data_IF_144881547958
#
_entry.id   IF_144881547958
#
_cell.length_a   1.000
_cell.length_b   1.000
_cell.length_c   1.000
_cell.angle_alpha   90.00
_cell.angle_beta   90.00
_cell.angle_gamma   90.00
#
_symmetry.space_group_name_H-M   'P 1'
#
loop_
_entity.id
_entity.type
_entity.pdbx_description
1 polymer ?
#
# COMPACT_ATOMS: atom_id res chain seq x y z
N UNK A 1 -30.79 -18.27 3.44
CA UNK A 1 -29.99 -16.76 3.00
C UNK A 1 -30.08 -16.03 4.56
N UNK A 2 -28.74 -15.70 4.69
CA UNK A 2 -28.65 -14.77 5.63
C UNK A 2 -28.45 -13.47 5.08
N UNK A 3 -28.44 -12.45 6.32
CA UNK A 3 -27.79 -11.42 6.25
C UNK A 3 -26.48 -11.05 5.58
N UNK A 4 -25.62 -11.64 6.15
CA UNK A 4 -23.99 -12.05 5.53
C UNK A 4 -24.59 -11.94 4.45
N UNK A 5 -24.80 -13.20 4.07
CA UNK A 5 -25.03 -14.09 2.11
C UNK A 5 -25.73 -12.66 1.27
N UNK A 6 -26.68 -11.87 1.84
CA UNK A 6 -27.20 -10.75 1.30
C UNK A 6 -25.80 -9.83 0.84
N UNK A 7 -25.61 -9.63 1.66
CA UNK A 7 -24.26 -8.32 2.02
C UNK A 7 -23.12 -8.74 1.48
N UNK A 8 -22.92 -9.73 1.15
CA UNK A 8 -21.66 -10.97 0.30
C UNK A 8 -21.95 -10.01 -0.87
N UNK A 9 -22.79 -10.59 -1.42
CA UNK A 9 -23.56 -10.41 -3.28
C UNK A 9 -23.67 -9.27 -3.47
N UNK A 10 -23.96 -8.09 -2.22
CA UNK A 10 -24.10 -6.46 -2.91
C UNK A 10 -22.60 -5.74 -2.63
N UNK A 11 -21.55 -6.85 -1.74
CA UNK A 11 -20.02 -6.19 -1.90
C UNK A 11 -19.23 -6.82 -3.56
N UNK A 12 -19.77 -7.74 -3.39
CA UNK A 12 -19.12 -8.53 -5.33
C UNK A 12 -19.59 -7.21 -6.20
N UNK A 13 -21.19 -6.97 -6.08
CA UNK A 13 -21.43 -6.36 -6.93
C UNK A 13 -21.16 -4.44 -6.81
N UNK A 14 -21.66 -3.87 -6.24
CA UNK A 14 -20.69 -2.82 -5.67
C UNK A 14 -19.56 -2.25 -5.35
N UNK A 15 -18.71 -3.20 -5.21
CA UNK A 15 -17.13 -2.78 -4.95
C UNK A 15 -17.35 -2.57 -3.01
N UNK A 16 -18.35 -2.33 -2.77
CA UNK A 16 -18.51 -1.86 -0.78
C UNK A 16 -18.12 -2.89 -0.05
N UNK A 17 -17.45 -2.95 0.94
CA UNK A 17 -17.30 -4.35 1.85
C UNK A 17 -18.57 -4.49 2.59
N UNK A 18 -19.85 -4.62 2.37
CA UNK A 18 -20.75 -4.55 3.44
C UNK A 18 -20.67 -5.52 4.14
N UNK A 19 -19.72 -6.78 4.32
CA UNK A 19 -19.56 -7.56 5.61
C UNK A 19 -19.04 -6.83 6.65
N UNK A 20 -18.03 -5.84 6.34
CA UNK A 20 -17.41 -5.42 7.29
C UNK A 20 -18.13 -4.33 8.12
N UNK A 21 -19.50 -3.26 7.31
CA UNK A 21 -20.47 -2.62 8.33
C UNK A 21 -20.78 -3.31 9.27
N UNK A 22 -21.04 -4.66 9.24
CA UNK A 22 -22.03 -5.18 9.91
C UNK A 22 -20.72 -5.58 11.46
N UNK A 23 -19.65 -6.15 11.28
CA UNK A 23 -18.77 -6.62 12.46
C UNK A 23 -18.39 -5.56 13.20
N UNK A 24 -18.86 -4.47 13.53
CA UNK A 24 -18.75 -3.26 14.47
C UNK A 24 -17.42 -2.68 13.66
N UNK A 25 -17.95 -1.40 12.90
CA UNK A 25 -16.88 -0.58 12.38
C UNK A 25 -15.95 0.20 13.62
N UNK A 26 -16.60 0.72 14.47
CA UNK A 26 -16.14 1.14 15.74
C UNK A 26 -15.22 0.22 16.04
N UNK A 27 -15.13 -0.55 16.45
CA UNK A 27 -14.07 -2.06 16.63
C UNK A 27 -12.86 -2.18 15.94
N UNK A 28 -13.08 -2.46 14.70
CA UNK A 28 -11.98 -2.06 13.93
C UNK A 28 -11.57 -0.37 13.66
N UNK A 29 -12.05 0.41 13.50
CA UNK A 29 -11.09 1.69 13.76
C UNK A 29 -10.53 1.70 15.43
N UNK A 30 -11.21 1.02 16.27
CA UNK A 30 -10.06 0.88 17.65
C UNK A 30 -8.85 0.61 17.81
N UNK A 31 -8.58 -0.73 16.66
CA UNK A 31 -7.63 -2.23 16.41
C UNK A 31 -7.41 -1.41 15.08
N UNK A 32 -7.22 -0.29 14.79
CA UNK A 32 -6.61 0.21 13.31
C UNK A 32 -4.73 -0.13 13.63
N UNK A 33 -4.20 0.32 14.20
CA UNK A 33 -3.41 0.64 14.62
C UNK A 33 -2.53 -0.53 14.79
N UNK A 34 -3.27 -1.16 15.79
CA UNK A 34 -2.87 -2.79 15.88
C UNK A 34 -2.04 -3.76 15.08
N UNK A 35 -3.97 -3.51 13.85
CA UNK A 35 -3.39 -4.00 12.28
C UNK A 35 -2.52 -3.85 11.71
N UNK A 36 -2.05 -2.17 11.65
CA UNK A 36 -1.04 -1.90 11.08
C UNK A 36 0.25 -1.98 11.37
N UNK A 37 0.49 -2.11 12.69
CA UNK A 37 1.69 -2.82 12.95
C UNK A 37 1.92 -4.21 12.84
N UNK A 38 1.28 -5.16 13.13
CA UNK A 38 0.95 -6.80 12.32
C UNK A 38 2.34 -6.95 11.31
N UNK A 39 2.10 -6.10 10.30
CA UNK A 39 3.01 -6.04 9.18
C UNK A 39 3.71 -4.87 8.92
N UNK A 40 3.47 -3.76 9.76
CA UNK A 40 4.78 -2.30 9.87
C UNK A 40 5.24 -2.22 11.18
N UNK A 41 6.29 -2.57 10.85
CA UNK A 41 7.52 -2.60 11.90
C UNK A 41 8.42 -1.62 12.08
N UNK A 42 8.51 -1.17 13.34
CA UNK A 42 9.33 -0.06 13.73
C UNK A 42 9.17 1.49 13.25
N UNK A 43 8.00 1.81 13.15
CA UNK A 43 7.08 3.16 12.34
C UNK A 43 6.05 3.86 13.24
N UNK A 44 5.79 3.35 14.84
CA UNK A 44 4.95 3.58 15.60
C UNK A 44 3.97 5.31 15.39
N UNK A 45 5.09 5.83 15.00
CA UNK A 45 4.54 7.47 15.22
C UNK A 45 4.07 7.45 13.75
N UNK A 46 4.19 7.24 12.89
CA UNK A 46 3.20 6.60 11.20
C UNK A 46 2.09 6.36 11.35
N UNK A 47 2.44 4.88 12.27
CA UNK A 47 1.09 3.95 12.47
C UNK A 47 -0.07 5.51 13.82
N UNK A 48 0.68 5.65 14.07
CA UNK A 48 -0.77 6.35 14.99
C UNK A 48 -1.12 7.86 14.56
N UNK A 49 -0.42 8.69 13.68
CA UNK A 49 -0.64 9.82 13.07
C UNK A 49 -1.79 9.04 11.87
N UNK A 50 -1.68 7.89 11.22
CA UNK A 50 -2.41 7.78 10.12
C UNK A 50 -3.56 6.75 10.50
N UNK A 51 -3.54 6.44 11.84
CA UNK A 51 -4.91 5.90 12.28
C UNK A 51 -6.05 6.86 12.90
N UNK A 52 -5.09 7.94 13.47
CA UNK A 52 -5.68 9.10 13.99
C UNK A 52 -6.60 10.28 13.31
N UNK A 53 -6.15 10.53 12.02
CA UNK A 53 -6.70 11.11 11.16
C UNK A 53 -7.64 10.27 9.80
N UNK A 54 -7.64 9.04 10.16
CA UNK A 54 -8.72 8.32 9.84
C UNK A 54 -10.03 8.06 10.59
N UNK A 55 -9.75 7.66 12.03
CA UNK A 55 -11.19 7.82 13.06
C UNK A 55 -11.53 9.44 13.29
N UNK A 56 -10.92 10.39 13.16
CA UNK A 56 -11.41 11.24 12.49
C UNK A 56 -12.37 11.69 11.55
N UNK A 57 -12.38 11.20 10.76
CA UNK A 57 -13.28 11.25 9.27
C UNK A 57 -14.00 10.07 8.89
N UNK A 58 -14.13 8.86 9.77
CA UNK A 58 -14.37 7.98 10.27
C UNK A 58 -15.69 8.60 11.03
N UNK A 59 -15.61 9.08 11.86
CA UNK A 59 -16.49 9.93 13.16
C UNK A 59 -17.03 10.71 12.68
N UNK A 60 -16.67 11.72 10.97
CA UNK A 60 -17.34 12.64 10.63
C UNK A 60 -17.02 14.24 11.10
N UNK A 61 -15.74 14.30 11.77
CA UNK A 61 -15.20 15.52 12.88
C UNK A 61 -14.40 16.39 11.53
N UNK A 62 -13.89 15.72 10.23
CA UNK A 62 -13.53 16.30 9.33
C UNK A 62 -14.40 16.81 8.22
N UNK A 63 -14.11 17.35 7.45
CA UNK A 63 -14.81 17.86 6.08
C UNK A 63 -15.22 16.66 5.46
N UNK A 64 -16.67 16.54 5.34
CA UNK A 64 -17.14 15.22 4.12
C UNK A 64 -16.98 15.54 2.70
N UNK A 65 -16.55 16.48 2.55
CA UNK A 65 -16.93 16.47 1.30
C UNK A 65 -15.17 16.28 0.59
N UNK A 66 -14.17 15.95 1.47
CA UNK A 66 -12.90 15.65 1.43
C UNK A 66 -12.88 14.09 1.05
N UNK A 67 -11.35 13.24 0.56
CA UNK A 67 -11.34 12.08 0.63
C UNK A 67 -11.46 11.38 2.01
N UNK A 68 -10.96 10.21 2.89
CA UNK A 68 -10.98 9.94 3.72
C UNK A 68 -10.22 10.16 4.92
N UNK A 69 -8.93 10.48 4.10
CA UNK A 69 -7.51 10.99 4.76
C UNK A 69 -6.80 10.88 3.56
N UNK A 70 -5.88 11.98 3.93
CA UNK A 70 -4.83 12.39 2.79
C UNK A 70 -3.02 12.33 3.30
N UNK A 71 -2.34 11.65 2.88
CA UNK A 71 -1.17 11.50 3.61
C UNK A 71 0.02 11.95 2.13
N UNK A 72 0.94 12.19 3.27
CA UNK A 72 2.14 12.69 2.46
C UNK A 72 3.19 11.96 3.66
N UNK A 73 3.78 10.39 3.03
CA UNK A 73 4.77 9.57 3.46
C UNK A 73 5.86 10.02 3.06
N UNK A 74 6.85 10.59 3.96
CA UNK A 74 8.59 10.75 3.93
C UNK A 74 9.33 10.15 4.50
N UNK A 75 10.50 9.61 3.67
CA UNK A 75 11.58 9.11 4.05
C UNK A 75 11.90 8.14 2.93
N UNK A 76 13.58 7.30 3.29
CA UNK A 76 14.12 6.77 2.64
C UNK A 76 13.15 5.83 1.56
N UNK A 77 14.23 4.78 0.71
CA UNK A 77 13.34 3.89 -0.44
C UNK A 77 13.15 2.49 0.90
N UNK A 78 12.47 1.92 1.10
CA UNK A 78 12.24 0.43 1.88
C UNK A 78 12.04 0.40 2.90
N UNK A 79 11.68 1.29 3.80
CA UNK A 79 11.69 1.57 5.22
C UNK A 79 9.86 1.87 5.97
N UNK A 80 9.32 1.42 4.67
CA UNK A 80 7.91 0.38 4.68
C UNK A 80 6.33 1.43 3.94
N UNK A 81 6.51 2.60 3.54
CA UNK A 81 6.09 3.58 3.29
C UNK A 81 4.65 2.93 1.69
N UNK A 82 5.09 2.27 0.91
CA UNK A 82 4.19 1.39 0.40
C UNK A 82 3.09 0.12 1.59
N UNK A 83 4.48 -0.31 1.85
CA UNK A 83 3.47 -1.29 3.06
C UNK A 83 2.34 -1.36 3.67
N UNK A 84 2.21 0.19 4.16
CA UNK A 84 1.36 0.95 4.98
C UNK A 84 0.61 1.20 3.98
N UNK A 85 0.58 1.59 2.70
CA UNK A 85 -0.39 1.49 1.97
C UNK A 85 -1.29 0.20 1.62
N UNK A 86 -0.50 -0.61 1.61
CA UNK A 86 -1.38 -1.97 1.23
C UNK A 86 -2.23 -2.90 2.32
N UNK A 87 -1.35 -2.26 3.71
CA UNK A 87 -1.86 -2.88 5.22
C UNK A 87 -3.46 -1.80 5.22
N UNK A 88 -3.26 -0.85 5.09
CA UNK A 88 -4.43 0.43 5.11
C UNK A 88 -5.61 -0.45 4.37
N UNK A 89 -5.43 -0.60 3.11
CA UNK A 89 -6.14 -1.44 2.19
C UNK A 89 -7.02 -2.52 2.23
N UNK A 90 -6.21 -3.36 2.67
CA UNK A 90 -6.91 -4.94 3.61
C UNK A 90 -7.73 -4.72 5.34
N UNK A 91 -6.82 -3.64 6.16
CA UNK A 91 -7.13 -3.15 7.25
C UNK A 91 -8.75 -2.85 6.87
N UNK A 92 -8.80 -1.61 6.13
CA UNK A 92 -10.32 -0.59 6.16
C UNK A 92 -11.37 -1.18 5.15
N UNK A 93 -10.84 -1.74 3.45
CA UNK A 93 -11.28 -2.39 2.82
C UNK A 93 -11.38 -3.83 2.55
N UNK A 94 -10.85 -4.69 3.37
CA UNK A 94 -10.71 -6.15 3.25
C UNK A 94 -9.90 -7.05 1.76
N UNK A 95 -9.44 -6.37 1.42
CA UNK A 95 -8.72 -6.52 -0.22
C UNK A 95 -7.41 -5.84 -0.35
N UNK A 96 -6.12 -6.43 -0.36
CA UNK A 96 -5.37 -5.54 -0.31
C UNK A 96 -4.95 -5.32 -1.97
N UNK A 97 -5.96 -5.65 -2.85
CA UNK A 97 -5.91 -4.98 -3.87
C UNK A 97 -6.77 -4.11 -4.32
N UNK A 98 -7.79 -3.12 -3.18
CA UNK A 98 -8.13 -2.10 -3.00
C UNK A 98 -6.72 -0.94 -3.21
N UNK A 99 -5.72 -1.70 -3.04
CA UNK A 99 -4.84 -0.63 -3.57
C UNK A 99 -4.84 -0.14 -4.69
N UNK A 100 -4.80 1.40 -5.24
CA UNK A 100 -4.34 1.56 -6.59
C UNK A 100 -3.40 2.51 -6.65
N UNK A 101 -2.13 1.57 -7.34
CA UNK A 101 -0.74 2.25 -7.32
C UNK A 101 -0.69 2.90 -8.48
N UNK A 102 0.08 4.45 -8.37
CA UNK A 102 -0.12 5.62 -9.71
C UNK A 102 1.87 5.60 -9.45
N UNK A 103 2.46 5.13 -10.64
CA UNK A 103 3.94 6.00 -10.26
C UNK A 103 4.51 7.06 -11.13
N UNK A 104 4.51 8.07 -10.46
CA UNK A 104 4.30 9.28 -10.95
C UNK A 104 5.98 9.32 -11.65
N UNK A 105 6.62 8.42 -11.99
CA UNK A 105 7.95 8.38 -13.01
C UNK A 105 7.67 8.18 -14.13
N UNK A 106 6.32 7.68 -14.17
CA UNK A 106 5.61 7.48 -15.60
C UNK A 106 4.93 8.83 -15.98
N UNK A 107 4.52 9.97 -15.18
CA UNK A 107 3.51 11.28 -15.19
C UNK A 107 4.60 12.24 -15.78
N UNK A 108 6.33 12.30 -15.82
CA UNK A 108 6.74 13.53 -15.45
C UNK A 108 6.68 14.41 -16.80
N UNK A 109 5.77 14.14 -17.99
CA UNK A 109 5.14 15.08 -19.01
C UNK A 109 3.78 15.49 -18.92
N UNK A 110 4.16 16.56 -19.68
CA UNK A 110 2.81 17.59 -19.00
C UNK A 110 1.42 16.69 -19.58
N UNK A 111 1.53 15.85 -20.68
CA UNK A 111 0.59 15.24 -21.32
C UNK A 111 0.09 13.83 -20.88
N UNK A 112 1.45 13.38 -19.55
CA UNK A 112 0.58 12.30 -18.70
C UNK A 112 -0.64 12.52 -17.99
N UNK A 113 -0.97 13.61 -17.94
CA UNK A 113 -2.49 14.03 -17.21
C UNK A 113 -3.21 13.42 -17.83
N UNK A 114 -3.00 13.18 -19.67
CA UNK A 114 -4.58 12.51 -20.04
C UNK A 114 -4.46 10.60 -19.81
N UNK A 115 -3.30 10.08 -19.20
CA UNK A 115 -3.51 8.96 -18.67
C UNK A 115 -4.14 8.59 -17.24
N UNK A 116 -4.34 9.64 -16.52
CA UNK A 116 -5.07 9.14 -15.47
C UNK A 116 -6.76 10.18 -15.66
N UNK A 117 -7.03 10.63 -16.03
CA UNK A 117 -8.31 11.50 -16.75
C UNK A 117 -8.84 10.85 -17.54
N UNK A 118 -7.89 10.22 -18.25
CA UNK A 118 -8.50 9.86 -19.86
C UNK A 118 -8.41 11.00 -21.05
N UNK A 119 -8.15 10.53 -22.59
CA UNK A 119 -7.75 11.37 -23.64
C UNK A 119 -9.30 12.44 -23.81
N UNK A 120 -8.74 13.83 -24.32
CA UNK A 120 -9.91 14.16 -25.07
C UNK A 120 -10.54 13.64 -26.38
N UNK A 121 -11.69 14.33 -26.36
CA UNK A 121 -12.45 13.59 -27.50
C UNK A 121 -11.49 14.15 -28.66
N UNK A 122 -11.69 12.71 -29.87
CA UNK A 122 -10.59 12.85 -30.85
C UNK A 122 -9.20 12.19 -30.92
N UNK A 123 -8.97 12.00 -29.73
CA UNK A 123 -7.69 11.48 -29.27
C UNK A 123 -7.99 10.28 -29.19
N UNK A 124 -6.89 9.34 -29.91
CA UNK A 124 -5.86 8.09 -29.59
C UNK A 124 -6.72 7.50 -27.64
N UNK A 125 -7.13 6.93 -27.26
CA UNK A 125 -7.38 6.43 -26.09
C UNK A 125 -8.55 7.10 -25.78
N UNK A 126 -9.24 8.13 -26.40
CA UNK A 126 -10.52 8.23 -25.93
C UNK A 126 -11.68 7.25 -24.84
N UNK A 127 -11.59 5.99 -25.74
CA UNK A 127 -13.10 5.45 -25.66
C UNK A 127 -12.64 4.26 -24.26
N UNK A 128 -10.88 4.72 -24.34
CA UNK A 128 -10.77 3.64 -22.63
C UNK A 128 -10.63 4.46 -21.57
N UNK A 129 -10.75 5.58 -21.84
CA UNK A 129 -11.01 6.20 -20.12
C UNK A 129 -9.52 7.03 -19.63
N UNK A 130 -9.75 7.16 -18.54
CA UNK A 130 -8.08 8.04 -17.30
C UNK A 130 -8.06 6.38 -16.76
N UNK A 131 -6.83 6.17 -16.74
CA UNK A 131 -6.51 4.87 -16.22
C UNK A 131 -6.90 5.16 -14.42
N UNK A 132 -6.55 6.52 -13.84
CA UNK A 132 -7.42 6.73 -12.34
C UNK A 132 -8.70 6.57 -12.16
N UNK A 133 -9.15 7.36 -12.95
CA UNK A 133 -10.96 7.63 -12.82
C UNK A 133 -11.31 6.61 -13.41
N UNK A 134 -11.07 5.40 -14.18
CA UNK A 134 -12.18 4.17 -14.35
C UNK A 134 -12.07 3.11 -13.23
N UNK A 135 -10.41 3.17 -12.59
CA UNK A 135 -10.31 2.55 -11.45
C UNK A 135 -10.95 2.91 -10.38
N UNK A 136 -11.19 4.36 -9.60
CA UNK A 136 -12.31 4.81 -8.80
C UNK A 136 -13.67 5.09 -9.05
N UNK A 137 -14.50 4.87 -10.30
CA UNK A 137 -15.21 4.46 -10.72
C UNK A 137 -16.09 2.71 -10.42
N UNK A 138 -15.13 2.15 -10.93
CA UNK A 138 -15.14 0.44 -10.34
C UNK A 138 -14.95 0.05 -9.44
N UNK A 139 -14.25 0.81 -7.94
CA UNK A 139 -13.72 0.88 -7.20
C UNK A 139 -13.72 1.92 -5.92
N UNK A 140 -14.68 2.40 -5.66
CA UNK A 140 -14.55 3.98 -4.77
C UNK A 140 -14.59 3.62 -3.73
N UNK A 141 -14.25 2.78 -3.15
CA UNK A 141 -13.45 2.48 -1.72
C UNK A 141 -12.26 1.63 -1.76
N UNK A 142 -11.17 2.68 -1.69
CA UNK A 142 -9.77 1.97 -2.34
C UNK A 142 -8.51 3.21 -1.76
N UNK A 143 -7.74 2.83 -1.48
CA UNK A 143 -6.29 3.05 -1.12
C UNK A 143 -5.60 4.07 -2.51
N UNK A 144 -5.70 4.89 -2.39
CA UNK A 144 -4.52 5.17 -4.10
C UNK A 144 -3.14 5.88 -3.71
N UNK A 145 -2.22 5.11 -4.00
CA UNK A 145 -0.56 5.89 -3.62
C UNK A 145 0.01 5.75 -4.86
N UNK A 146 0.39 7.24 -4.66
CA UNK A 146 1.06 7.89 -5.83
C UNK A 146 2.16 7.92 -4.82
N UNK A 147 3.14 7.11 -6.11
CA UNK A 147 4.46 6.80 -5.71
C UNK A 147 5.78 7.76 -6.48
N UNK A 148 6.65 8.22 -5.37
CA UNK A 148 7.50 9.40 -5.85
C UNK A 148 6.82 10.38 -6.28
N UNK A 149 5.96 11.60 -5.64
CA UNK A 149 5.60 12.69 -6.30
C UNK A 149 6.75 13.89 -6.98
N UNK A 150 7.61 13.81 -6.37
CA UNK A 150 8.52 14.75 -6.76
C UNK A 150 9.00 14.03 -8.60
N UNK A 151 8.77 13.32 -9.25
CA UNK A 151 8.81 12.97 -10.11
C UNK A 151 8.03 13.65 -11.16
N UNK A 152 6.36 13.89 -10.71
CA UNK A 152 5.59 13.91 -11.43
C UNK A 152 5.54 15.64 -12.00
N UNK A 153 5.10 15.66 -13.24
CA UNK A 153 4.95 17.40 -13.98
C UNK A 153 4.13 17.67 -12.86
N UNK A 154 4.08 19.19 -13.14
CA UNK A 154 3.49 19.98 -12.10
C UNK A 154 1.76 20.31 -12.73
N UNK A 155 1.63 20.21 -13.96
CA UNK A 155 0.19 19.63 -14.32
C UNK A 155 -0.52 18.19 -14.12
N UNK A 156 0.29 17.58 -13.29
CA UNK A 156 -0.38 16.50 -12.77
C UNK A 156 -0.69 16.93 -11.04
N UNK A 157 0.11 17.45 -10.64
CA UNK A 157 0.24 17.85 -8.78
C UNK A 157 -0.85 18.69 -8.82
N UNK A 158 -1.26 19.74 -10.36
CA UNK A 158 -2.95 20.44 -10.10
C UNK A 158 -3.96 19.95 -10.09
N UNK A 159 -3.78 18.20 -10.26
CA UNK A 159 -5.00 17.49 -10.42
C UNK A 159 -5.07 16.63 -8.99
N UNK A 160 -4.40 16.83 -8.53
CA UNK A 160 -4.21 16.38 -6.88
C UNK A 160 -5.01 17.02 -6.20
N UNK A 161 -4.54 18.72 -6.33
CA UNK A 161 -5.37 19.79 -6.01
C UNK A 161 -6.70 19.40 -5.53
N UNK A 162 -7.27 19.16 -6.90
CA UNK A 162 -8.49 19.22 -7.13
C UNK A 162 -8.98 18.03 -5.97
N UNK A 163 -8.77 16.88 -5.86
CA UNK A 163 -9.26 15.77 -5.41
C UNK A 163 -8.90 16.08 -3.61
N UNK A 164 -7.70 16.81 -3.56
CA UNK A 164 -8.00 16.96 -2.41
C UNK A 164 -8.52 18.01 -1.57
N UNK A 165 -8.94 18.67 -2.45
CA UNK A 165 -10.12 19.96 -1.61
C UNK A 165 -11.61 20.03 -2.08
N UNK A 166 -12.16 18.97 -3.26
CA UNK A 166 -13.15 18.82 -3.50
C UNK A 166 -13.58 17.31 -3.56
N UNK A 167 -12.68 16.67 -3.06
CA UNK A 167 -13.45 14.69 -2.77
C UNK A 167 -13.62 14.43 -4.39
N UNK A 168 -13.73 14.79 -5.81
CA UNK A 168 -13.95 14.58 -6.84
C UNK A 168 -13.05 15.19 -8.25
N UNK A 169 -13.06 14.84 -8.97
CA UNK A 169 -12.14 14.47 -10.35
C UNK A 169 -13.24 14.67 -11.56
N UNK A 170 -13.52 15.49 -12.47
CA UNK A 170 -13.91 14.97 -13.89
C UNK A 170 -12.79 14.89 -14.55
N UNK A 171 -13.50 13.54 -15.43
CA UNK A 171 -12.91 12.50 -16.13
C UNK A 171 -13.02 13.08 -17.66
N UNK A 172 -12.09 12.89 -18.94
CA UNK A 172 -12.36 13.49 -20.08
C UNK A 172 -13.42 13.42 -20.99
N UNK A 173 -14.62 12.43 -19.86
CA UNK A 173 -15.90 12.36 -20.70
C UNK A 173 -16.93 13.35 -20.13
N UNK A 174 -16.45 14.16 -18.94
CA UNK A 174 -17.29 15.02 -18.41
C UNK A 174 -17.99 14.42 -16.99
N UNK A 175 -17.76 13.00 -16.54
CA UNK A 175 -18.43 11.94 -15.85
C UNK A 175 -17.54 13.14 -14.71
N UNK A 176 -17.87 13.32 -13.26
CA UNK A 176 -17.32 13.39 -12.18
C UNK A 176 -17.85 11.88 -11.31
N UNK A 177 -16.34 11.78 -10.84
CA UNK A 177 -15.58 10.63 -10.23
C UNK A 177 -15.51 10.76 -8.45
N UNK A 178 -16.11 10.88 -7.48
CA UNK A 178 -16.25 10.99 -6.41
C UNK A 178 -15.02 9.94 -5.67
N UNK A 179 -14.20 10.69 -5.01
CA UNK A 179 -13.29 10.25 -4.06
C UNK A 179 -13.12 10.53 -2.71
N UNK A 180 -14.43 10.64 -2.21
CA UNK A 180 -14.36 10.91 -0.39
C UNK A 180 -14.44 10.02 -0.03
N UNK A 181 -14.48 8.59 -0.60
CA UNK A 181 -14.23 7.30 0.00
C UNK A 181 -12.86 6.60 -0.38
N UNK A 182 -11.55 7.63 -1.06
CA UNK A 182 -10.80 6.81 -0.40
C UNK A 182 -9.68 7.65 0.08
N UNK A 183 -9.10 6.85 0.40
CA UNK A 183 -7.57 7.14 1.24
C UNK A 183 -6.51 7.86 0.35
N UNK A 184 -5.87 9.07 0.50
CA UNK A 184 -4.76 9.12 -0.27
C UNK A 184 -3.36 9.17 0.09
N UNK A 185 -2.70 8.39 -0.63
CA UNK A 185 -0.66 8.42 0.10
C UNK A 185 -0.60 9.08 -0.98
N UNK A 186 0.85 9.48 -0.47
CA UNK A 186 1.70 10.41 -1.93
C UNK A 186 2.92 9.74 -1.23
N UNK A 187 3.78 9.51 -1.90
CA UNK A 187 5.08 9.22 -1.02
C UNK A 187 6.45 9.72 -1.85
N UNK A 188 7.49 10.39 -0.73
CA UNK A 188 8.44 10.98 -1.44
C UNK A 188 10.10 10.39 -0.99
N UNK A 189 11.05 10.46 -1.33
CA UNK A 189 12.62 10.26 -0.51
C UNK A 189 13.24 11.21 -0.47
N UNK A 190 12.31 12.78 -0.96
CA UNK A 190 13.20 14.20 -0.34
C UNK A 190 13.12 13.98 0.75
N UNK A 191 14.08 14.68 1.06
CA UNK A 191 14.58 15.74 2.70
C UNK A 191 13.29 16.50 3.44
N UNK A 192 13.30 16.23 4.77
CA UNK A 192 12.45 17.35 4.68
C UNK A 192 12.89 19.11 4.22
N UNK A 193 13.95 19.71 4.01
CA UNK A 193 14.27 20.55 3.61
C UNK A 193 14.03 20.88 1.79
N UNK A 194 14.12 19.43 1.26
CA UNK A 194 13.91 19.60 -0.65
C UNK A 194 12.32 19.36 -0.37
N UNK A 195 12.01 18.74 0.81
CA UNK A 195 10.26 18.50 0.26
C UNK A 195 10.03 20.16 1.03
N UNK A 196 10.34 21.16 1.68
CA UNK A 196 9.76 22.58 1.92
C UNK A 196 9.76 23.39 0.65
N UNK A 197 10.78 23.09 -0.55
CA UNK A 197 11.02 24.03 -1.23
C UNK A 197 10.45 23.25 -2.49
N UNK A 198 10.00 21.86 -2.56
CA UNK A 198 9.35 21.33 -3.53
C UNK A 198 7.60 21.79 -3.50
N UNK A 199 7.29 21.09 -2.55
CA UNK A 199 5.87 21.44 -1.96
C UNK A 199 5.44 22.86 -1.99
N UNK A 200 4.57 23.11 -2.86
CA UNK A 200 3.70 24.44 -2.89
C UNK A 200 3.14 24.33 -2.08
N UNK A 201 2.41 25.67 -1.37
CA UNK A 201 1.73 25.90 0.21
C UNK A 201 0.15 25.52 -0.05
N UNK A 202 -0.07 25.72 -1.26
CA UNK A 202 -1.38 24.80 -1.70
C UNK A 202 -1.63 23.44 -1.49
N UNK A 203 -0.94 23.02 -1.75
CA UNK A 203 -0.59 21.27 -1.91
C UNK A 203 -0.48 20.85 -0.39
N UNK A 204 0.58 21.30 -0.07
CA UNK A 204 0.83 21.29 1.76
C UNK A 204 -0.31 21.59 2.44
N UNK A 205 -0.81 22.50 2.41
CA UNK A 205 -2.91 23.13 3.04
C UNK A 205 -3.61 22.03 2.71
N UNK A 206 -3.32 21.01 2.13
CA UNK A 206 -4.63 20.45 1.57
C UNK A 206 -4.33 18.80 2.22
N UNK A 207 -2.91 18.86 2.61
CA UNK A 207 -2.38 17.54 3.37
C UNK A 207 -2.89 17.09 4.55
N UNK A 208 -3.52 16.50 5.22
CA UNK A 208 -4.27 16.25 6.57
C UNK A 208 -2.34 15.79 7.41
N UNK A 209 -1.87 15.17 6.73
CA UNK A 209 -0.78 14.59 7.59
C UNK A 209 0.65 14.14 6.57
N UNK A 210 1.74 15.13 6.99
CA UNK A 210 3.15 14.28 6.74
C UNK A 210 3.76 13.76 7.70
N UNK A 211 3.74 12.15 7.65
CA UNK A 211 4.28 11.39 8.22
C UNK A 211 5.53 11.14 7.64
N UNK A 212 6.83 11.26 8.71
CA UNK A 212 7.85 10.55 8.92
C UNK A 212 8.17 9.30 8.88
N UNK A 213 9.07 8.52 7.87
CA UNK A 213 9.18 7.18 8.12
C UNK A 213 10.87 7.07 8.51
N UNK A 214 10.78 6.29 9.61
CA UNK A 214 12.03 6.13 10.56
C UNK A 214 13.07 5.34 9.70
N UNK A 215 14.65 5.75 9.49
CA UNK A 215 15.83 4.87 8.52
C UNK A 215 14.57 3.50 9.95
N UNK A 216 15.47 2.09 9.38
CA UNK A 216 15.57 0.78 9.68
C UNK A 216 16.53 0.35 10.54
N UNK A 217 16.85 0.50 11.96
CA UNK A 217 17.96 0.03 12.82
C UNK A 217 17.97 -1.35 12.83
N UNK A 218 18.70 -2.21 13.41
CA UNK A 218 19.29 -4.00 13.39
C UNK A 218 17.69 -4.41 13.72
N UNK A 219 17.33 -3.69 14.71
CA UNK A 219 16.48 -4.80 15.75
C UNK A 219 14.83 -4.28 14.89
N UNK A 220 15.22 -3.38 14.19
CA UNK A 220 13.93 -3.26 13.30
C UNK A 220 13.55 -4.40 12.11
N UNK A 221 15.01 -4.10 11.44
CA UNK A 221 15.59 -5.41 10.35
C UNK A 221 15.25 -7.06 11.17
N UNK A 222 15.90 -7.28 11.77
CA UNK A 222 15.40 -8.63 12.81
C UNK A 222 13.86 -9.27 12.48
N UNK A 223 13.89 -8.14 13.22
CA UNK A 223 11.46 -8.44 13.27
C UNK A 223 11.33 -8.10 11.92
N UNK A 224 11.44 -7.36 10.81
CA UNK A 224 11.02 -7.85 9.57
C UNK A 224 11.53 -9.27 8.51
N UNK A 225 12.58 -9.37 8.90
CA UNK A 225 13.72 -10.75 8.23
C UNK A 225 12.53 -11.79 8.92
N UNK A 226 12.23 -12.07 10.46
CA UNK A 226 11.88 -13.45 10.88
C UNK A 226 9.79 -13.17 10.62
N UNK A 227 9.21 -11.77 10.53
CA UNK A 227 8.41 -11.95 9.69
C UNK A 227 8.15 -12.15 8.36
N UNK A 228 9.37 -12.32 7.72
CA UNK A 228 9.13 -12.48 6.47
C UNK A 228 9.45 -14.31 6.31
N UNK A 229 9.92 -14.61 7.29
CA UNK A 229 10.34 -16.10 7.38
C UNK A 229 9.46 -16.91 7.98
N UNK A 230 8.40 -16.56 9.02
CA UNK A 230 7.00 -16.64 9.44
C UNK A 230 6.30 -16.65 7.95
N UNK A 231 5.86 -15.45 7.23
CA UNK A 231 5.54 -15.43 6.15
C UNK A 231 5.80 -16.65 4.45
N UNK A 232 7.14 -17.17 4.87
CA UNK A 232 7.67 -17.87 4.01
C UNK A 232 6.88 -19.19 4.44
N UNK A 233 7.27 -19.50 5.70
CA UNK A 233 6.23 -20.94 6.45
C UNK A 233 5.24 -21.26 6.23
N UNK A 234 4.10 -20.09 6.27
CA UNK A 234 2.96 -20.13 6.17
C UNK A 234 2.84 -20.77 4.56
N UNK A 235 3.48 -19.95 4.07
CA UNK A 235 3.20 -20.31 2.53
C UNK A 235 3.66 -21.48 1.91
N UNK A 236 4.68 -22.30 2.24
CA UNK A 236 4.58 -23.57 2.46
C UNK A 236 3.82 -24.53 2.99
N UNK A 237 3.57 -24.62 4.43
CA UNK A 237 2.71 -25.16 5.13
C UNK A 237 1.10 -25.25 4.48
N UNK A 238 0.61 -24.18 3.63
CA UNK A 238 -0.69 -24.65 3.19
C UNK A 238 -0.45 -25.26 1.90
N UNK A 239 0.79 -25.44 1.39
CA UNK A 239 0.66 -27.01 -0.06
C UNK A 239 0.89 -28.02 1.29
N UNK A 240 0.62 -28.24 2.76
CA UNK A 240 0.10 -29.26 3.13
C UNK A 240 1.69 -30.32 3.87
N UNK A 241 3.09 -29.44 3.32
CA UNK A 241 4.15 -29.45 4.12
C UNK A 241 4.69 -28.75 5.61
N UNK A 242 4.53 -29.19 5.98
CA UNK A 242 5.05 -29.01 7.61
C UNK A 242 6.86 -28.42 7.09
N UNK A 243 7.24 -27.05 7.75
CA UNK A 243 8.19 -26.25 7.49
C UNK A 243 9.19 -25.96 8.89
N UNK A 244 10.14 -26.66 8.56
CA UNK A 244 10.88 -25.91 9.52
C UNK A 244 12.38 -25.00 9.06
N UNK A 245 12.96 -24.00 9.60
CA UNK A 245 14.31 -23.08 9.86
C UNK A 245 15.05 -22.63 10.76
N UNK A 246 16.47 -23.47 9.94
CA UNK A 246 17.36 -23.11 11.38
C UNK A 246 17.66 -21.40 11.12
N UNK A 247 18.54 -21.41 12.54
CA UNK A 247 18.74 -20.14 12.94
C UNK A 247 19.99 -19.54 11.86
N UNK A 248 20.51 -20.45 11.25
CA UNK A 248 21.54 -19.43 10.23
C UNK A 248 21.01 -18.79 9.32
N UNK A 249 20.08 -19.40 8.78
CA UNK A 249 19.11 -18.78 7.78
C UNK A 249 18.53 -17.08 7.90
N UNK A 250 18.42 -17.18 9.22
CA UNK A 250 18.06 -15.78 9.71
C UNK A 250 19.19 -15.09 9.70
N UNK A 251 20.46 -15.61 10.35
CA UNK A 251 21.60 -14.60 10.07
C UNK A 251 21.96 -13.85 8.58
N UNK A 252 21.63 -15.25 7.74
CA UNK A 252 22.07 -15.12 6.69
C UNK A 252 21.06 -13.88 6.07
N UNK A 253 20.15 -14.15 6.31
CA UNK A 253 19.07 -12.49 6.16
C UNK A 253 19.23 -11.33 6.13
N UNK A 254 19.06 -11.73 7.65
CA UNK A 254 19.71 -10.13 8.57
C UNK A 254 21.34 -9.24 7.58
N UNK A 255 22.04 -10.00 7.77
CA UNK A 255 23.72 -9.78 6.78
C UNK A 255 23.58 -9.45 5.77
N UNK A 256 22.45 -9.81 4.72
CA UNK A 256 22.43 -9.78 3.01
C UNK A 256 21.13 -9.09 2.65
N UNK A 257 20.21 -9.32 3.62
CA UNK A 257 19.14 -8.94 3.29
C UNK A 257 18.60 -7.16 3.44
N UNK A 258 19.54 -6.38 4.54
CA UNK A 258 19.17 -4.81 4.50
C UNK A 258 20.64 -4.40 3.93
N UNK A 259 20.20 -2.97 2.98
CA UNK A 259 21.17 -2.23 2.69
C UNK A 259 20.76 -1.28 3.14
N UNK A 260 21.20 0.19 3.28
CA UNK A 260 20.58 1.72 3.70
C UNK A 260 19.90 1.95 2.88
N UNK A 261 20.64 2.30 1.28
CA UNK A 261 19.97 2.25 -0.26
C UNK A 261 18.97 1.80 -0.21
N UNK A 262 18.14 0.48 -0.03
CA UNK A 262 16.81 0.05 -0.41
C UNK A 262 16.14 -0.64 0.45
N UNK A 263 17.00 -0.48 1.84
CA UNK A 263 15.85 -0.83 3.40
C UNK A 263 15.65 -2.13 3.30
N UNK A 264 14.89 -2.52 3.35
CA UNK A 264 14.54 -4.35 3.37
C UNK A 264 14.05 -4.86 2.49
N UNK A 265 13.60 -4.51 1.28
CA UNK A 265 13.52 -4.76 -0.22
C UNK A 265 14.27 -5.94 -0.95
N UNK A 266 15.59 -6.18 -0.33
CA UNK A 266 16.70 -7.12 -0.31
C UNK A 266 15.95 -8.40 0.11
N UNK A 267 15.26 -8.53 1.18
CA UNK A 267 14.91 -9.58 2.04
C UNK A 267 14.20 -10.62 1.00
N UNK A 268 12.76 -9.72 0.62
CA UNK A 268 11.81 -10.82 0.09
C UNK A 268 12.53 -11.21 -1.44
N UNK A 269 13.58 -10.88 -2.15
CA UNK A 269 14.30 -10.98 -3.28
C UNK A 269 15.12 -12.18 -3.03
N UNK A 270 15.90 -12.38 -1.82
CA UNK A 270 16.65 -13.70 -1.45
C UNK A 270 15.75 -15.04 -0.82
N UNK A 271 15.24 -14.54 -0.40
CA UNK A 271 13.94 -15.55 0.35
C UNK A 271 13.39 -16.25 -1.22
N UNK A 272 13.12 -15.16 -2.06
CA UNK A 272 12.69 -15.77 -3.09
C UNK A 272 13.63 -16.76 -4.22
N UNK A 273 14.83 -16.33 -4.14
CA UNK A 273 15.90 -16.80 -5.26
C UNK A 273 16.57 -17.80 -4.31
N UNK A 274 17.36 -17.73 -2.84
CA UNK A 274 17.61 -18.48 -2.55
C UNK A 274 17.38 -19.81 -1.47
N UNK A 275 16.10 -19.20 -1.54
CA UNK A 275 15.32 -20.77 -0.48
C UNK A 275 14.32 -21.24 -0.97
N UNK A 276 13.19 -20.32 -1.45
CA UNK A 276 11.64 -20.53 -2.53
C UNK A 276 12.32 -21.70 -3.22
N UNK A 277 13.53 -21.22 -4.91
CA UNK A 277 13.20 -21.55 -5.73
C UNK A 277 13.91 -23.22 -5.31
N UNK A 278 14.96 -23.19 -4.20
CA UNK A 278 15.50 -24.53 -4.10
C UNK A 278 14.70 -25.91 -2.92
N UNK A 279 13.84 -25.22 -2.47
CA UNK A 279 12.42 -25.33 -2.12
C UNK A 279 11.42 -26.08 -3.09
N UNK A 280 11.13 -25.36 -3.96
CA UNK A 280 10.48 -25.90 -5.22
C UNK A 280 10.66 -26.57 -6.00
N UNK A 281 12.09 -26.80 -5.97
CA UNK A 281 12.87 -28.07 -6.72
C UNK A 281 13.27 -29.05 -6.17
N UNK A 282 13.18 -29.31 -5.10
CA UNK A 282 13.31 -30.69 -3.75
C UNK A 282 11.64 -31.12 -3.77
N UNK A 283 10.57 -29.86 -3.45
CA UNK A 283 9.16 -30.52 -3.70
C UNK A 283 8.64 -31.58 -4.92
N UNK A 284 9.85 -30.80 -6.27
CA UNK A 284 9.08 -31.85 -7.89
C UNK A 284 9.96 -32.96 -7.96
N UNK A 285 11.00 -32.74 -7.12
CA UNK A 285 11.73 -33.94 -7.28
C UNK A 285 11.31 -35.33 -6.43
N UNK A 286 10.69 -34.50 -4.68
CA UNK A 286 10.00 -35.49 -3.71
C UNK A 286 8.27 -35.43 -3.37
N UNK A 287 7.82 -35.73 -4.41
CA UNK A 287 6.01 -35.18 -4.50
C UNK A 287 5.48 -35.79 -3.30
N UNK A 288 5.63 -36.59 -2.71
CA UNK A 288 5.42 -37.21 -1.44
C UNK A 288 5.95 -37.07 -0.01
N UNK A 289 6.55 -35.38 -0.22
CA UNK A 289 7.55 -34.94 0.89
C UNK A 289 6.48 -34.15 1.70
N UNK A 290 6.40 -34.74 3.27
CA UNK A 290 5.37 -34.16 4.42
C UNK A 290 5.89 -33.42 5.12
N UNK A 291 7.12 -33.53 4.83
CA UNK A 291 7.86 -32.25 5.72
C UNK A 291 9.66 -31.88 5.22
N UNK A 292 9.89 -30.21 5.06
CA UNK A 292 10.85 -30.02 4.53
C UNK A 292 11.74 -29.12 6.03
N UNK A 293 13.18 -29.47 5.95
CA UNK A 293 14.00 -28.91 7.43
C UNK A 293 14.43 -27.65 5.96
N UNK A 294 14.61 -26.23 6.32
CA UNK A 294 15.80 -25.32 5.87
C UNK A 294 16.97 -24.93 6.42
N UNK A 295 18.09 -25.49 6.14
CA UNK A 295 19.20 -25.04 6.75
C UNK A 295 20.35 -24.37 5.99
N UNK A 296 21.06 -23.27 6.29
CA UNK A 296 22.04 -22.68 5.87
C UNK A 296 23.40 -23.57 6.13
N UNK A 297 24.21 -24.17 5.37
CA UNK A 297 25.36 -24.31 5.76
C UNK A 297 26.31 -23.04 4.66
N UNK A 298 27.20 -22.32 5.71
CA UNK A 298 28.19 -21.38 5.00
C UNK A 298 28.81 -22.12 3.94
N UNK A 299 27.95 -21.67 2.39
CA UNK A 299 28.17 -21.32 0.96
C UNK A 299 29.77 -22.25 0.85
N UNK A 300 29.41 -23.31 0.38
CA UNK A 300 29.71 -24.39 -0.89
C UNK A 300 28.84 -23.89 -2.46
#
# INVERSE_FOLDING_TARGET
VTTEDIAEVISKWTGIPVNKMLEGEKEKLLQLESQLRNRVVGQEEALKKTSDVIRMSKMGITDIDRPLGSFLFLGNTGVGKTELGKTLAEALFDDEKALIRVDMSELMEQHSVSKLIGSPPGYVGYDEGGHLTEKIRRRPYSVILFDEIEKAHPSVLNILLQVLDDGRLSDSKGRTINFKNTIIVMTTNLTESELNVFLRPELRNRIDEIVKFNDLNKEVVEKIVEMHIQGMIQTIEKQGIKCDVNGGIRDYLIKNGYQPEYGARPVNRLIRRDILSEVSKYMLENPETESIHINYNNGV
#
